data_IF_899605415237
#
_entry.id   IF_899605415237
#
_cell.length_a   1.000
_cell.length_b   1.000
_cell.length_c   1.000
_cell.angle_alpha   90.00
_cell.angle_beta   90.00
_cell.angle_gamma   90.00
#
_symmetry.space_group_name_H-M   'P 1'
#
loop_
_entity.id
_entity.type
_entity.pdbx_description
1 polymer ?
#
# COMPACT_ATOMS: atom_id res chain seq x y z
N UNK A 1 -20.84 22.24 1.63
CA UNK A 1 -19.45 21.09 0.82
C UNK A 1 -19.23 19.93 1.26
N UNK A 2 -19.39 18.55 0.99
CA UNK A 2 -19.30 17.31 1.40
C UNK A 2 -17.31 17.60 1.28
N UNK A 3 -16.93 17.38 2.94
CA UNK A 3 -15.50 17.23 2.98
C UNK A 3 -14.84 15.64 2.42
N UNK A 4 -14.21 16.37 1.49
CA UNK A 4 -13.01 15.02 0.73
C UNK A 4 -13.18 13.89 1.65
N UNK A 5 -14.08 12.57 0.89
CA UNK A 5 -14.01 11.78 1.90
C UNK A 5 -13.26 10.69 1.24
N UNK A 6 -12.29 9.79 1.88
CA UNK A 6 -11.58 8.63 2.00
C UNK A 6 -12.70 7.52 2.05
N UNK A 7 -12.16 6.56 0.98
CA UNK A 7 -13.31 4.95 1.14
C UNK A 7 -12.11 4.33 1.56
N UNK A 8 -12.19 3.41 2.46
CA UNK A 8 -11.87 2.04 3.03
C UNK A 8 -12.20 1.01 2.60
N UNK A 9 -11.89 0.17 1.56
CA UNK A 9 -12.22 -0.98 0.74
C UNK A 9 -10.96 -2.19 1.47
N UNK A 10 -11.87 -3.20 2.60
CA UNK A 10 -11.06 -4.01 2.82
C UNK A 10 -11.61 -5.19 2.24
N UNK A 11 -10.75 -6.08 1.63
CA UNK A 11 -11.45 -7.99 1.32
C UNK A 11 -10.59 -8.84 2.73
N UNK A 12 -12.13 -8.79 3.59
CA UNK A 12 -12.20 -9.74 4.44
C UNK A 12 -12.35 -11.23 4.29
N UNK A 13 -12.03 -11.87 5.67
CA UNK A 13 -12.78 -13.24 5.48
C UNK A 13 -12.03 -13.09 7.61
N UNK A 14 -12.63 -14.32 8.20
CA UNK A 14 -13.14 -14.40 8.91
C UNK A 14 -11.78 -14.18 10.23
N UNK A 15 -10.48 -14.45 9.42
CA UNK A 15 -9.64 -14.25 10.73
C UNK A 15 -8.95 -13.07 10.58
N UNK A 16 -9.88 -11.84 10.38
CA UNK A 16 -9.23 -10.23 10.01
C UNK A 16 -8.96 -9.60 11.14
N UNK A 17 -8.37 -8.32 10.77
CA UNK A 17 -7.59 -7.69 12.30
C UNK A 17 -8.58 -6.38 12.01
N UNK A 18 -9.76 -6.01 11.71
CA UNK A 18 -10.69 -5.16 11.11
C UNK A 18 -11.68 -4.81 12.37
N UNK A 19 -11.74 -5.56 13.80
CA UNK A 19 -12.56 -5.20 14.50
C UNK A 19 -12.79 -3.42 15.08
N UNK A 20 -11.86 -3.04 15.29
CA UNK A 20 -12.26 -1.60 15.63
C UNK A 20 -11.92 -0.53 14.72
N UNK A 21 -12.07 -0.56 13.27
CA UNK A 21 -12.55 -0.01 12.45
C UNK A 21 -14.02 -0.13 11.84
N UNK A 22 -14.64 -1.64 12.18
CA UNK A 22 -15.79 -1.94 11.90
C UNK A 22 -16.96 -1.66 12.93
N UNK A 23 -16.03 -1.19 14.20
CA UNK A 23 -17.19 -0.38 15.12
C UNK A 23 -17.28 0.87 15.79
N UNK A 24 -16.48 1.89 14.59
CA UNK A 24 -16.39 3.16 14.64
C UNK A 24 -17.69 4.06 14.08
N UNK A 25 -18.66 5.17 14.69
CA UNK A 25 -19.75 5.22 14.22
C UNK A 25 -19.30 6.58 13.35
N UNK A 26 -19.96 6.69 12.27
CA UNK A 26 -19.92 7.11 10.86
C UNK A 26 -19.31 8.81 11.58
N UNK A 27 -19.96 9.07 12.40
CA UNK A 27 -19.78 10.62 12.75
C UNK A 27 -18.28 10.74 13.46
N UNK A 28 -17.67 9.75 14.09
CA UNK A 28 -16.17 9.29 14.65
C UNK A 28 -15.14 8.92 13.46
N UNK A 29 -15.34 9.02 11.99
CA UNK A 29 -14.21 9.48 10.83
C UNK A 29 -14.50 10.13 9.86
N UNK A 30 -13.72 10.54 9.35
CA UNK A 30 -13.44 11.35 7.62
C UNK A 30 -13.89 10.09 6.89
N UNK A 31 -13.70 9.17 6.62
CA UNK A 31 -13.93 7.90 5.53
C UNK A 31 -14.95 6.67 5.39
N UNK A 32 -15.38 6.65 4.65
CA UNK A 32 -16.65 5.42 4.65
C UNK A 32 -15.85 4.02 4.51
N UNK A 33 -16.65 2.87 5.13
CA UNK A 33 -16.23 1.37 5.00
C UNK A 33 -16.83 0.90 3.85
N UNK A 34 -15.55 0.11 3.04
CA UNK A 34 -16.70 -1.03 1.93
C UNK A 34 -15.63 -2.43 2.66
N UNK A 35 -16.47 -3.08 3.04
CA UNK A 35 -16.42 -4.53 3.12
C UNK A 35 -16.44 -5.82 2.08
N UNK A 36 -15.45 -6.59 1.62
CA UNK A 36 -15.77 -7.18 0.01
C UNK A 36 -15.25 -8.72 1.14
N UNK A 37 -16.28 -9.41 1.66
CA UNK A 37 -16.04 -10.91 1.90
C UNK A 37 -15.52 -11.64 0.82
N UNK A 38 -14.37 -12.57 0.71
CA UNK A 38 -13.63 -13.77 0.63
C UNK A 38 -13.95 -15.07 0.45
N UNK A 39 -14.63 -15.27 1.37
CA UNK A 39 -14.50 -16.73 2.16
C UNK A 39 -16.17 -16.85 2.76
N UNK A 40 -17.38 -16.41 2.23
CA UNK A 40 -18.40 -16.19 2.58
C UNK A 40 -18.63 -15.93 4.19
N UNK A 41 -18.23 -15.52 4.64
CA UNK A 41 -18.47 -15.30 6.22
C UNK A 41 -19.10 -14.16 5.95
N UNK A 42 -20.00 -13.24 7.12
CA UNK A 42 -20.93 -12.74 7.57
C UNK A 42 -20.19 -11.40 8.47
N UNK A 43 -20.65 -9.90 7.97
CA UNK A 43 -20.37 -9.11 9.06
C UNK A 43 -20.79 -9.28 10.62
N UNK A 44 -19.25 -9.16 11.12
CA UNK A 44 -20.05 -9.62 13.17
C UNK A 44 -21.10 -8.06 13.11
N UNK A 45 -22.02 -8.59 14.28
CA UNK A 45 -23.23 -7.81 14.73
C UNK A 45 -22.29 -6.34 15.29
N UNK A 46 -23.07 -5.56 15.00
CA UNK A 46 -22.92 -4.03 15.19
C UNK A 46 -21.78 -3.36 14.34
N UNK A 47 -21.42 -3.72 13.44
CA UNK A 47 -20.47 -3.31 12.14
C UNK A 47 -21.26 -2.23 11.62
N UNK A 48 -20.36 -1.48 11.20
CA UNK A 48 -21.01 0.03 10.59
C UNK A 48 -20.14 -0.03 9.25
N UNK A 49 -20.80 -0.09 7.94
CA UNK A 49 -20.17 0.07 6.90
C UNK A 49 -21.20 0.76 6.04
N UNK A 50 -20.84 1.53 5.24
CA UNK A 50 -21.30 2.51 3.90
C UNK A 50 -21.57 0.98 2.92
N UNK A 51 -20.49 0.01 2.93
CA UNK A 51 -20.55 -0.56 1.03
C UNK A 51 -20.08 -2.26 1.89
N UNK A 52 -21.11 -3.05 1.00
CA UNK A 52 -20.98 -4.86 1.52
C UNK A 52 -20.84 -5.14 0.39
N UNK A 53 -19.92 -6.28 0.11
CA UNK A 53 -20.02 -7.47 -1.04
C UNK A 53 -20.10 -8.30 -0.46
N UNK A 54 -20.48 -9.70 -1.33
CA UNK A 54 -19.52 -11.05 -0.95
C UNK A 54 -19.34 -11.71 -2.64
N UNK A 55 -17.80 -11.53 -2.84
CA UNK A 55 -17.36 -12.07 -3.70
C UNK A 55 -16.28 -13.02 -3.22
N UNK A 56 -16.43 -14.39 -3.86
CA UNK A 56 -15.45 -14.98 -4.02
C UNK A 56 -13.77 -15.08 -4.36
N UNK A 57 -12.37 -15.41 -4.18
CA UNK A 57 -11.68 -15.19 -4.76
C UNK A 57 -10.91 -13.92 -4.83
N UNK A 58 -8.95 -13.56 -5.19
CA UNK A 58 -8.62 -12.99 -4.81
C UNK A 58 -8.95 -11.43 -4.21
N UNK A 59 -7.57 -11.10 -3.81
CA UNK A 59 -8.06 -9.46 -3.16
C UNK A 59 -8.35 -8.64 -4.62
N UNK A 60 -7.56 -8.60 -5.70
CA UNK A 60 -7.85 -7.75 -6.56
C UNK A 60 -8.98 -7.93 -7.62
N UNK A 61 -9.51 -9.38 -8.09
CA UNK A 61 -10.86 -9.95 -8.12
C UNK A 61 -11.82 -8.96 -7.78
N UNK A 62 -12.01 -9.22 -6.34
CA UNK A 62 -12.93 -8.26 -5.46
C UNK A 62 -12.63 -6.72 -5.52
N UNK A 63 -11.89 -6.41 -5.41
CA UNK A 63 -11.82 -4.75 -5.96
C UNK A 63 -12.19 -4.47 -7.49
N UNK A 64 -11.94 -5.09 -8.32
CA UNK A 64 -12.46 -4.85 -9.88
C UNK A 64 -14.00 -5.48 -9.53
N UNK A 65 -14.44 -6.35 -8.64
CA UNK A 65 -15.90 -6.31 -9.33
C UNK A 65 -16.65 -5.12 -8.04
N UNK A 66 -16.04 -4.69 -7.01
CA UNK A 66 -16.43 -3.79 -6.19
C UNK A 66 -16.60 -2.57 -6.97
N UNK A 67 -15.83 -2.44 -8.02
CA UNK A 67 -16.29 -0.86 -8.54
C UNK A 67 -16.93 -1.09 -9.76
N UNK A 68 -17.05 -2.00 -9.96
CA UNK A 68 -18.00 -2.31 -11.24
C UNK A 68 -19.45 -2.66 -10.68
N UNK A 69 -20.40 -3.24 -9.47
CA UNK A 69 -20.83 -3.26 -8.92
C UNK A 69 -21.73 -1.85 -8.31
N UNK A 70 -20.69 -1.16 -7.71
CA UNK A 70 -20.61 0.32 -7.48
C UNK A 70 -19.84 1.46 -8.29
N UNK A 71 -20.11 1.34 -9.32
CA UNK A 71 -19.51 2.70 -10.10
C UNK A 71 -19.60 4.02 -9.39
N UNK A 72 -20.65 4.24 -8.47
CA UNK A 72 -20.83 5.55 -7.82
C UNK A 72 -19.95 5.17 -6.60
N UNK A 73 -19.92 4.66 -6.30
CA UNK A 73 -18.80 4.32 -5.06
C UNK A 73 -17.15 4.89 -5.70
N UNK A 74 -17.08 4.68 -7.08
CA UNK A 74 -15.70 5.55 -7.60
C UNK A 74 -15.70 6.41 -7.78
N UNK A 75 -16.87 7.37 -7.68
CA UNK A 75 -16.96 8.70 -8.89
C UNK A 75 -17.37 9.48 -6.78
N UNK A 76 -17.79 8.51 -5.73
CA UNK A 76 -18.16 9.25 -4.46
C UNK A 76 -17.18 9.96 -3.93
N UNK A 77 -15.41 9.13 -3.98
CA UNK A 77 -14.57 9.82 -2.96
C UNK A 77 -13.29 9.95 -3.50
N UNK A 78 -12.32 11.02 -2.98
CA UNK A 78 -11.05 11.79 -3.28
C UNK A 78 -10.16 10.73 -3.26
N UNK A 79 -10.18 9.76 -2.51
CA UNK A 79 -8.36 8.99 -1.47
C UNK A 79 -9.70 7.49 -1.64
N UNK A 80 -8.71 6.32 -1.88
CA UNK A 80 -9.09 4.76 -1.75
C UNK A 80 -8.26 4.09 -0.97
N UNK A 81 -8.26 3.59 0.26
CA UNK A 81 -7.05 2.83 0.56
C UNK A 81 -7.78 1.14 0.51
N UNK A 82 -7.05 0.32 -0.59
CA UNK A 82 -7.31 -0.74 -0.77
C UNK A 82 -6.67 -1.49 0.46
N UNK A 83 -7.19 -2.44 1.17
CA UNK A 83 -5.72 -2.70 2.75
C UNK A 83 -6.57 -4.44 2.84
N UNK A 84 -5.45 -4.62 2.85
CA UNK A 84 -5.69 -6.34 3.26
C UNK A 84 -6.38 -6.36 4.70
N UNK A 85 -6.89 -7.51 5.28
CA UNK A 85 -7.54 -8.18 6.64
C UNK A 85 -6.69 -8.07 7.81
N UNK A 86 -5.42 -8.07 7.29
CA UNK A 86 -4.15 -8.08 8.47
C UNK A 86 -3.44 -7.00 8.68
N UNK A 87 -3.88 -5.85 8.74
CA UNK A 87 -3.51 -4.91 8.38
C UNK A 87 -4.20 -3.82 9.80
N UNK A 88 -3.51 -4.05 11.71
CA UNK A 88 -3.77 -3.14 12.23
C UNK A 88 -4.02 -1.65 12.04
N UNK A 89 -4.87 -1.20 12.04
CA UNK A 89 -5.00 0.17 12.15
C UNK A 89 -5.29 0.93 13.30
N UNK A 90 -5.71 1.69 13.86
CA UNK A 90 -6.46 2.45 14.81
C UNK A 90 -7.59 3.72 13.64
N UNK A 91 -8.51 4.01 14.02
CA UNK A 91 -9.33 4.87 13.65
C UNK A 91 -9.29 6.16 13.79
N UNK A 92 -8.04 6.86 14.05
CA UNK A 92 -7.63 7.99 14.44
C UNK A 92 -6.44 7.80 13.38
N UNK A 93 -5.50 6.76 13.33
CA UNK A 93 -4.81 7.05 12.39
C UNK A 93 -5.63 7.27 10.98
N UNK A 94 -6.52 6.30 10.49
CA UNK A 94 -6.87 6.25 9.50
C UNK A 94 -7.80 7.62 9.08
N UNK A 95 -8.34 8.41 10.08
CA UNK A 95 -8.36 9.52 9.85
C UNK A 95 -7.24 10.74 9.20
N UNK A 96 -6.26 10.50 10.16
CA UNK A 96 -4.88 11.15 9.91
C UNK A 96 -4.44 11.12 8.57
N UNK A 97 -4.49 9.60 7.80
CA UNK A 97 -3.92 9.17 6.96
C UNK A 97 -4.35 9.80 5.41
N UNK A 98 -5.72 10.01 5.60
CA UNK A 98 -6.62 10.38 4.73
C UNK A 98 -6.09 12.17 4.50
N UNK A 99 -6.21 12.75 5.91
CA UNK A 99 -5.96 13.66 6.00
C UNK A 99 -4.45 14.30 5.39
N UNK A 100 -3.54 13.65 5.81
CA UNK A 100 -2.12 13.56 5.28
C UNK A 100 -1.87 13.63 3.54
N UNK A 101 -2.52 12.06 3.02
CA UNK A 101 -2.44 12.42 1.70
C UNK A 101 -3.17 13.60 0.86
N UNK A 102 -4.23 13.73 1.62
CA UNK A 102 -5.22 15.17 0.99
C UNK A 102 -4.09 16.65 0.94
N UNK A 103 -3.41 16.77 2.57
CA UNK A 103 -2.92 17.80 2.75
C UNK A 103 -1.17 17.92 1.64
N UNK A 104 -1.06 16.43 1.48
CA UNK A 104 0.45 16.51 0.76
C UNK A 104 -0.11 16.30 -0.78
N UNK A 105 -0.95 16.24 -1.13
CA UNK A 105 -1.68 15.62 -2.39
C UNK A 105 -0.67 14.43 -3.61
N UNK A 106 -0.80 13.83 -3.04
CA UNK A 106 -0.14 12.35 -2.68
C UNK A 106 -1.45 11.43 -3.94
N UNK A 107 -0.66 11.35 -5.02
CA UNK A 107 -1.51 10.27 -5.79
C UNK A 107 -1.55 8.99 -5.32
N UNK A 108 -0.36 8.44 -4.87
CA UNK A 108 0.21 6.64 -4.43
C UNK A 108 0.41 6.79 -3.42
N UNK A 109 0.16 6.43 -2.13
CA UNK A 109 0.90 6.52 -0.76
C UNK A 109 0.40 5.58 0.11
N UNK A 110 1.43 4.87 0.71
CA UNK A 110 0.92 4.08 1.64
C UNK A 110 1.47 4.63 3.11
N UNK A 111 0.65 3.95 4.18
CA UNK A 111 1.55 4.07 5.51
C UNK A 111 2.67 2.81 5.36
N UNK A 112 3.80 3.32 6.30
CA UNK A 112 4.96 2.82 6.82
C UNK A 112 4.54 1.47 7.74
N UNK A 113 4.95 0.65 7.63
CA UNK A 113 4.95 -0.78 8.62
C UNK A 113 5.65 -0.87 9.72
N UNK A 114 5.22 -0.81 10.47
CA UNK A 114 6.14 -0.59 12.28
C UNK A 114 7.01 -2.60 11.88
N UNK A 115 7.74 -1.61 12.95
CA UNK A 115 8.93 -3.08 12.77
C UNK A 115 9.04 -4.23 13.23
N UNK A 116 7.82 -4.85 14.39
CA UNK A 116 7.30 -6.11 14.25
C UNK A 116 6.38 -6.74 12.63
N UNK A 117 6.15 -5.76 12.01
CA UNK A 117 5.15 -6.54 10.77
C UNK A 117 6.11 -7.86 10.02
N UNK A 118 5.10 -8.12 9.13
CA UNK A 118 5.66 -9.03 8.34
C UNK A 118 5.25 -7.89 6.83
N UNK A 119 6.78 -8.20 5.90
CA UNK A 119 7.13 -7.30 4.95
C UNK A 119 7.66 -8.18 3.94
N UNK A 120 7.52 -7.38 2.51
CA UNK A 120 7.81 -8.02 1.12
C UNK A 120 8.86 -7.18 1.04
N UNK A 121 9.04 -5.61 1.17
CA UNK A 121 10.21 -4.56 0.74
C UNK A 121 10.62 -3.85 2.16
N UNK A 122 11.32 -3.96 2.47
CA UNK A 122 12.52 -3.28 3.50
C UNK A 122 12.48 -1.93 3.79
N UNK A 123 11.98 -1.25 2.23
CA UNK A 123 12.01 0.05 2.44
C UNK A 123 10.50 0.85 2.74
N UNK A 124 9.81 -0.04 2.82
CA UNK A 124 8.22 -0.16 3.51
C UNK A 124 8.06 -0.04 5.19
N UNK A 125 9.23 -0.11 5.66
CA UNK A 125 9.56 -0.31 7.09
C UNK A 125 9.16 0.95 7.72
N UNK A 126 9.01 1.56 8.91
CA UNK A 126 8.75 3.08 9.52
C UNK A 126 10.61 3.63 9.33
N UNK A 127 10.58 4.92 9.43
CA UNK A 127 11.97 5.55 9.13
C UNK A 127 11.53 6.66 10.50
N UNK A 128 11.75 6.37 11.49
CA UNK A 128 11.86 7.34 12.38
C UNK A 128 12.51 8.44 12.11
N UNK A 129 12.31 10.16 12.23
CA UNK A 129 13.09 10.68 12.11
C UNK A 129 12.35 11.53 10.77
N UNK A 130 11.52 10.55 10.02
CA UNK A 130 10.65 11.34 8.48
C UNK A 130 8.97 11.17 9.21
N UNK A 131 8.74 12.20 8.64
CA UNK A 131 7.21 12.08 8.11
C UNK A 131 7.28 11.44 7.21
N UNK A 132 7.70 11.81 6.22
CA UNK A 132 6.84 10.99 4.83
C UNK A 132 8.42 10.78 4.12
N UNK A 133 8.58 9.42 3.17
CA UNK A 133 9.51 9.45 2.33
C UNK A 133 9.36 9.78 0.90
N UNK A 134 9.58 10.60 -0.30
CA UNK A 134 8.84 9.91 -1.37
C UNK A 134 9.88 8.91 -2.07
N UNK A 135 9.06 8.01 -3.07
CA UNK A 135 9.27 6.73 -3.44
C UNK A 135 9.30 6.06 -4.62
N UNK A 136 9.61 5.53 -4.99
CA UNK A 136 8.74 4.68 -6.57
C UNK A 136 8.76 3.07 -6.11
N UNK A 137 8.23 3.04 -5.40
CA UNK A 137 7.55 1.76 -4.50
C UNK A 137 6.11 1.78 -3.73
N UNK A 138 5.45 1.64 -4.27
CA UNK A 138 4.05 1.48 -2.77
C UNK A 138 3.52 -0.03 -3.27
N UNK A 139 2.93 -0.82 -1.97
CA UNK A 139 2.83 -2.09 -1.51
C UNK A 139 1.64 -2.52 -1.98
N UNK A 140 1.79 -3.60 -2.45
CA UNK A 140 0.06 -4.00 -3.03
C UNK A 140 -0.88 -4.26 -1.50
N UNK A 141 -0.39 -4.34 -0.49
CA UNK A 141 -1.12 -4.29 0.81
C UNK A 141 -1.67 -3.55 1.36
N UNK A 142 -1.31 -2.20 1.48
CA UNK A 142 -1.71 -1.08 1.62
C UNK A 142 -1.72 0.45 0.69
N UNK A 143 -2.06 0.26 0.04
CA UNK A 143 -1.97 1.49 -1.19
C UNK A 143 -3.41 1.99 -1.24
N UNK A 144 -3.12 3.25 -1.18
CA UNK A 144 -3.87 4.41 -1.10
C UNK A 144 -3.10 5.21 -2.27
N UNK A 145 -4.86 4.88 -3.07
CA UNK A 145 -4.66 6.05 -4.13
C UNK A 145 -5.74 6.73 -4.43
N UNK A 146 -5.20 8.39 -4.75
CA UNK A 146 -6.36 9.18 -5.16
C UNK A 146 -7.02 8.99 -6.38
N UNK A 147 -8.60 9.75 -6.69
CA UNK A 147 -9.43 9.10 -7.41
C UNK A 147 -8.95 8.93 -8.82
N UNK A 148 -8.34 9.47 -9.63
CA UNK A 148 -8.03 9.83 -10.96
C UNK A 148 -6.56 9.00 -10.78
N UNK A 149 -5.99 8.63 -10.15
CA UNK A 149 -4.93 7.08 -10.16
C UNK A 149 -5.39 5.94 -10.13
N UNK A 150 -6.65 5.84 -9.72
CA UNK A 150 -7.93 4.63 -9.12
C UNK A 150 -8.07 4.24 -10.59
N UNK A 151 -8.69 5.21 -11.00
CA UNK A 151 -9.17 5.55 -12.74
C UNK A 151 -8.17 4.83 -13.61
N UNK A 152 -7.48 5.18 -13.74
CA UNK A 152 -6.11 4.95 -14.44
C UNK A 152 -5.49 3.57 -13.89
N UNK A 153 -5.45 3.12 -12.74
CA UNK A 153 -5.43 1.43 -12.81
C UNK A 153 -6.44 0.78 -12.90
N UNK A 154 -7.43 1.04 -12.57
CA UNK A 154 -8.95 0.15 -12.31
C UNK A 154 -8.84 -1.01 -13.50
N UNK A 155 -8.32 -0.59 -15.34
CA UNK A 155 -8.18 -1.22 -15.98
C UNK A 155 -6.97 -2.84 -15.72
N UNK A 156 -5.97 -2.10 -14.86
CA UNK A 156 -5.17 -2.97 -15.33
C UNK A 156 -4.91 -3.83 -13.90
N UNK A 157 -5.80 -3.50 -12.99
CA UNK A 157 -6.54 -4.62 -11.93
C UNK A 157 -7.51 -5.71 -12.06
N UNK A 158 -8.12 -5.80 -13.19
CA UNK A 158 -8.65 -6.73 -13.38
C UNK A 158 -7.47 -7.54 -14.91
N UNK A 159 -6.28 -7.61 -15.04
CA UNK A 159 -5.01 -8.15 -15.32
C UNK A 159 -5.10 -9.38 -14.08
N UNK A 160 -4.84 -9.39 -13.11
CA UNK A 160 -4.50 -9.62 -12.29
C UNK A 160 -5.20 -10.07 -10.74
N UNK A 161 -5.20 -11.07 -10.32
CA UNK A 161 -5.56 -11.80 -9.50
C UNK A 161 -4.90 -11.51 -7.86
N UNK A 162 -3.75 -12.28 -8.46
CA UNK A 162 -2.44 -12.08 -7.08
C UNK A 162 -2.00 -10.57 -6.64
N UNK A 163 -2.30 -9.69 -7.56
CA UNK A 163 -1.58 -8.48 -7.64
C UNK A 163 -0.04 -8.16 -7.87
N UNK A 164 0.54 -9.25 -7.99
CA UNK A 164 1.99 -9.18 -8.37
C UNK A 164 2.54 -8.79 -9.51
N UNK A 165 3.31 -7.40 -9.10
CA UNK A 165 3.47 -6.68 -10.28
C UNK A 165 2.59 -5.19 -10.47
N UNK A 166 1.73 -5.08 -9.51
CA UNK A 166 1.43 -3.68 -9.74
C UNK A 166 2.06 -2.90 -8.85
N UNK A 167 2.22 -3.23 -7.87
CA UNK A 167 3.55 -2.29 -7.32
C UNK A 167 4.72 -1.91 -8.21
N UNK A 168 4.98 -2.79 -9.57
CA UNK A 168 5.97 -2.14 -10.32
C UNK A 168 5.15 -1.38 -11.34
N UNK A 169 4.30 -1.11 -11.52
CA UNK A 169 3.20 -0.51 -12.89
C UNK A 169 2.69 0.72 -11.99
N UNK A 170 2.01 0.55 -11.22
CA UNK A 170 1.21 1.68 -10.67
C UNK A 170 1.65 2.97 -10.76
N UNK A 171 2.86 3.28 -10.53
CA UNK A 171 3.74 4.70 -10.29
C UNK A 171 3.70 5.41 -11.71
N UNK A 172 3.18 4.46 -12.84
CA UNK A 172 3.83 4.94 -14.20
C UNK A 172 2.53 5.94 -14.47
N UNK A 173 1.30 5.90 -13.52
CA UNK A 173 -0.09 6.41 -13.36
C UNK A 173 0.18 7.60 -12.67
N UNK A 174 1.12 7.72 -11.74
CA UNK A 174 1.05 9.43 -11.13
C UNK A 174 1.83 10.42 -12.20
N UNK A 175 1.11 11.63 -11.35
CA UNK A 175 1.52 12.72 -12.47
C UNK A 175 2.88 13.18 -12.52
N UNK A 176 2.89 13.06 -10.87
CA UNK A 176 4.22 13.74 -10.93
C UNK A 176 5.21 12.87 -9.96
N UNK A 177 5.45 11.50 -10.16
CA UNK A 177 6.10 10.36 -9.35
C UNK A 177 6.68 10.88 -8.74
N UNK A 178 7.75 11.21 -8.72
CA UNK A 178 8.89 12.00 -7.82
C UNK A 178 8.35 12.82 -6.60
N UNK A 179 7.46 13.24 -6.35
CA UNK A 179 6.64 14.26 -5.39
C UNK A 179 5.43 13.32 -5.11
N UNK A 180 4.36 12.81 -5.54
CA UNK A 180 3.20 11.88 -5.25
C UNK A 180 2.97 10.70 -4.84
N UNK A 181 4.11 10.47 -5.14
CA UNK A 181 4.28 8.91 -4.42
C UNK A 181 4.94 9.13 -3.49
N UNK A 182 4.40 8.18 -2.08
CA UNK A 182 4.85 8.73 -0.48
C UNK A 182 4.98 7.00 -0.34
N UNK A 183 5.71 6.84 1.15
CA UNK A 183 5.33 6.47 2.60
C UNK A 183 5.59 7.27 3.50
N UNK A 184 4.22 7.09 4.17
CA UNK A 184 3.83 7.98 5.01
C UNK A 184 4.14 7.29 6.87
N UNK A 185 5.93 7.72 6.79
CA UNK A 185 6.25 6.93 8.03
C UNK A 185 5.63 7.75 9.85
N UNK A 186 5.08 9.03 9.98
CA UNK A 186 4.86 9.36 10.85
C UNK A 186 3.19 8.53 11.58
N UNK A 187 2.91 8.05 10.55
CA UNK A 187 1.54 7.12 10.89
C UNK A 187 1.61 5.66 10.59
N UNK A 188 3.06 5.06 10.73
CA UNK A 188 2.67 3.24 10.29
C UNK A 188 1.60 2.71 10.86
N UNK A 189 1.41 1.79 10.49
CA UNK A 189 0.31 0.59 10.83
C UNK A 189 1.02 -1.07 10.72
N UNK A 190 0.41 -1.55 11.41
CA UNK A 190 0.87 -3.01 11.17
C UNK A 190 0.43 -4.44 10.65
N UNK A 191 1.14 -4.80 9.93
CA UNK A 191 0.90 -6.34 9.03
C UNK A 191 0.96 -7.35 9.88
N UNK A 192 0.01 -7.94 10.37
CA UNK A 192 -0.17 -9.28 11.51
C UNK A 192 0.18 -10.12 10.91
N UNK A 193 -0.07 -10.62 9.98
CA UNK A 193 -0.13 -12.48 9.22
C UNK A 193 1.01 -12.33 8.41
N UNK A 194 1.80 -13.89 8.61
CA UNK A 194 3.02 -13.99 7.53
C UNK A 194 2.88 -14.48 6.07
N UNK A 195 4.04 -13.26 5.61
CA UNK A 195 3.43 -13.06 4.13
C UNK A 195 3.25 -14.42 3.55
N UNK A 196 2.35 -14.56 2.10
CA UNK A 196 1.99 -15.84 1.58
C UNK A 196 1.14 -16.45 1.86
N UNK A 197 1.27 -16.79 3.08
CA UNK A 197 0.52 -17.98 3.82
C UNK A 197 -1.63 -18.26 3.07
N UNK A 198 -2.11 -17.36 2.27
CA UNK A 198 -3.43 -17.56 2.02
C UNK A 198 -3.29 -17.39 0.47
N UNK A 199 -3.04 -16.00 0.31
CA UNK A 199 -2.94 -15.81 -1.03
C UNK A 199 -2.46 -17.20 -2.56
N UNK A 200 -0.97 -17.32 -2.05
CA UNK A 200 -0.67 -18.44 -3.00
C UNK A 200 -1.31 -19.57 -3.04
N UNK A 201 -1.85 -20.38 -2.24
CA UNK A 201 -2.49 -21.61 -2.49
C UNK A 201 -3.82 -21.18 -3.45
N UNK A 202 -4.50 -20.19 -2.86
CA UNK A 202 -5.98 -19.81 -3.42
C UNK A 202 -5.41 -19.25 -5.23
N UNK A 203 -4.37 -18.78 -5.46
CA UNK A 203 -4.07 -18.84 -6.92
C UNK A 203 -3.63 -20.46 -7.76
N UNK A 204 -3.05 -20.99 -6.63
CA UNK A 204 -2.45 -22.33 -7.66
C UNK A 204 -3.57 -23.01 -7.69
N UNK A 205 -4.49 -23.04 -6.85
CA UNK A 205 -5.77 -23.74 -6.87
C UNK A 205 -6.90 -23.41 -8.53
N UNK A 206 -6.16 -22.19 -9.12
CA UNK A 206 -7.10 -21.62 -10.45
C UNK A 206 -5.56 -22.24 -11.66
N UNK A 207 -4.89 -22.79 -10.97
CA UNK A 207 -4.21 -22.96 -12.93
C UNK A 207 -3.07 -21.98 -13.08
N UNK A 208 -2.74 -21.13 -11.99
CA UNK A 208 -1.96 -20.13 -12.06
C UNK A 208 -1.01 -19.45 -10.89
N UNK A 209 0.13 -19.37 -10.89
CA UNK A 209 1.28 -18.81 -9.53
C UNK A 209 1.01 -17.60 -9.77
N UNK A 210 1.11 -16.75 -8.39
CA UNK A 210 1.69 -15.06 -8.18
C UNK A 210 2.57 -14.75 -9.75
N UNK A 211 3.66 -15.32 -9.65
CA UNK A 211 5.20 -15.37 -10.61
C UNK A 211 4.78 -15.31 -12.08
N UNK A 212 4.08 -16.43 -12.06
CA UNK A 212 3.29 -16.24 -13.65
C UNK A 212 2.54 -15.43 -14.18
N UNK A 213 1.37 -14.81 -13.30
CA UNK A 213 0.83 -13.53 -13.86
C UNK A 213 1.87 -11.97 -13.40
N UNK A 214 2.30 -11.97 -12.59
CA UNK A 214 3.68 -11.09 -12.65
C UNK A 214 4.29 -10.70 -13.80
N UNK A 215 4.82 -12.24 -14.23
CA UNK A 215 5.38 -12.43 -15.81
C UNK A 215 4.71 -11.62 -16.70
N UNK A 216 3.65 -12.27 -17.10
CA UNK A 216 2.35 -11.56 -17.97
C UNK A 216 2.46 -10.27 -17.63
N UNK A 217 2.33 -9.09 -16.79
CA UNK A 217 2.03 -7.99 -16.54
C UNK A 217 3.56 -7.17 -17.06
N UNK A 218 4.62 -8.12 -16.87
CA UNK A 218 6.21 -7.92 -17.09
C UNK A 218 6.03 -7.43 -18.29
N UNK A 219 5.57 -8.55 -19.53
CA UNK A 219 5.62 -8.80 -20.57
C UNK A 219 4.69 -7.64 -21.39
N UNK A 220 3.29 -8.02 -21.03
CA UNK A 220 2.66 -6.57 -21.65
C UNK A 220 2.42 -5.76 -21.50
N UNK A 221 3.10 -4.95 -20.76
CA UNK A 221 3.58 -3.79 -19.96
C UNK A 221 5.00 -3.03 -20.06
N UNK A 222 6.13 -3.87 -20.53
CA UNK A 222 7.16 -3.81 -20.75
C UNK A 222 7.84 -3.36 -19.39
N UNK A 223 7.50 -3.74 -18.33
CA UNK A 223 8.68 -3.63 -17.02
C UNK A 223 9.58 -4.12 -16.82
N UNK A 224 10.41 -3.94 -15.92
CA UNK A 224 11.61 -4.22 -15.31
C UNK A 224 11.44 -4.36 -14.09
N UNK A 225 12.29 -5.30 -13.30
CA UNK A 225 12.29 -5.34 -12.26
C UNK A 225 12.44 -4.28 -11.65
N UNK A 226 11.93 -3.92 -10.13
CA UNK A 226 11.57 -2.23 -9.65
C UNK A 226 11.86 -3.15 -8.14
N UNK A 227 13.18 -1.97 -7.43
CA UNK A 227 13.10 -2.10 -6.14
C UNK A 227 13.31 -0.77 -5.57
N UNK A 228 12.58 -0.80 -4.41
CA UNK A 228 12.03 0.32 -4.06
C UNK A 228 13.40 1.23 -3.79
N UNK A 229 12.94 2.60 -3.87
CA UNK A 229 14.26 3.62 -3.54
C UNK A 229 13.49 4.89 -3.35
N UNK A 230 14.21 5.27 -2.02
CA UNK A 230 13.65 6.86 -1.42
C UNK A 230 13.94 7.90 -2.28
N UNK A 231 13.62 8.81 -2.80
CA UNK A 231 14.13 9.73 -3.25
C UNK A 231 14.54 11.20 -2.70
N UNK A 232 13.66 11.47 -1.80
CA UNK A 232 13.73 12.63 -0.73
C UNK A 232 12.86 12.10 0.44
N UNK A 233 13.01 13.14 1.21
CA UNK A 233 12.17 12.97 2.72
C UNK A 233 11.92 13.46 3.73
N UNK A 234 10.65 13.82 4.10
CA UNK A 234 10.59 15.29 4.85
C UNK A 234 10.93 14.82 6.14
N UNK A 235 11.73 15.38 7.15
CA UNK A 235 11.62 14.75 8.11
C UNK A 235 10.86 15.34 9.71
N UNK A 236 11.00 14.73 10.88
CA UNK A 236 10.06 15.46 11.39
C UNK A 236 9.78 17.15 12.13
N UNK A 237 11.43 17.60 11.80
CA UNK A 237 11.37 18.88 11.95
C UNK A 237 11.09 19.72 10.57
N UNK A 238 10.33 19.01 9.64
CA UNK A 238 9.92 19.56 8.35
C UNK A 238 11.25 19.56 7.18
N UNK A 239 12.50 19.54 7.63
CA UNK A 239 13.36 19.96 6.59
C UNK A 239 13.49 18.56 5.68
N UNK A 240 13.95 18.63 4.76
CA UNK A 240 13.93 18.04 3.21
C UNK A 240 15.20 17.99 2.94
N UNK A 241 15.34 16.08 2.87
CA UNK A 241 16.89 15.84 2.31
C UNK A 241 16.59 15.27 1.36
N UNK A 242 17.43 15.17 0.17
CA UNK A 242 17.28 15.29 -0.99
C UNK A 242 18.57 14.56 -1.94
N UNK A 243 18.19 13.80 -2.61
CA UNK A 243 19.74 12.73 -3.63
C UNK A 243 19.60 11.73 -2.80
N UNK A 244 20.20 10.84 -3.91
CA UNK A 244 20.13 9.10 -3.37
C UNK A 244 21.41 8.72 -2.35
N UNK A 245 22.46 9.31 -2.13
CA UNK A 245 23.52 9.33 -1.34
C UNK A 245 23.00 9.46 0.41
N UNK A 246 22.07 11.08 -0.20
CA UNK A 246 22.20 11.79 1.49
C UNK A 246 20.73 10.55 2.07
N UNK A 247 19.74 10.12 1.38
CA UNK A 247 19.07 9.33 1.35
C UNK A 247 19.41 7.65 1.97
N UNK A 248 20.69 7.59 0.91
CA UNK A 248 21.20 6.19 1.57
C UNK A 248 21.57 6.06 2.95
N UNK A 249 22.20 7.26 3.24
CA UNK A 249 23.09 7.07 4.53
C UNK A 249 22.38 7.58 5.44
N UNK A 250 21.32 7.90 5.25
CA UNK A 250 20.28 8.37 6.73
C UNK A 250 19.04 6.95 6.72
N UNK A 251 18.49 6.56 6.03
CA UNK A 251 17.74 4.92 6.07
C UNK A 251 18.91 4.19 6.09
N UNK A 252 19.88 3.57 6.32
CA UNK A 252 21.04 2.86 6.60
C UNK A 252 21.13 3.04 8.21
N UNK A 253 21.32 4.32 8.57
CA UNK A 253 21.82 4.64 9.87
C UNK A 253 20.18 4.66 10.73
N UNK A 254 19.00 5.10 10.08
CA UNK A 254 17.84 4.85 10.82
C UNK A 254 17.52 3.53 11.26
N UNK A 255 17.60 2.22 9.66
CA UNK A 255 17.68 1.13 10.09
C UNK A 255 18.60 -0.01 10.84
N UNK A 256 19.54 0.21 10.99
CA UNK A 256 20.60 0.26 11.97
C UNK A 256 20.29 0.01 13.04
N UNK A 257 20.08 1.44 13.55
CA UNK A 257 19.92 1.79 14.81
C UNK A 257 18.26 0.83 15.39
N UNK A 258 17.48 0.86 14.51
CA UNK A 258 16.13 -0.57 14.41
C UNK A 258 16.50 -2.00 14.37
N UNK A 259 17.56 -2.25 14.15
CA UNK A 259 18.18 -3.48 13.86
C UNK A 259 17.53 -4.52 14.74
N UNK A 260 17.78 -4.38 16.02
CA UNK A 260 16.72 -5.41 16.79
C UNK A 260 15.43 -5.21 17.18
N UNK A 261 14.69 -4.51 17.03
CA UNK A 261 13.38 -3.75 16.66
C UNK A 261 12.70 -4.97 15.40
N UNK A 262 13.59 -5.20 14.57
CA UNK A 262 12.72 -5.94 13.01
C UNK A 262 13.35 -7.20 13.00
N UNK A 263 11.77 -8.16 13.75
CA UNK A 263 12.61 -9.28 14.11
C UNK A 263 11.99 -10.09 13.12
N UNK A 264 11.09 -10.08 12.12
CA UNK A 264 10.64 -10.98 11.41
C UNK A 264 11.60 -11.32 10.24
N UNK A 265 12.31 -10.74 9.86
CA UNK A 265 13.74 -10.53 9.35
C UNK A 265 14.91 -9.93 9.56
N UNK A 266 15.89 -10.74 10.22
CA UNK A 266 17.17 -9.99 10.73
C UNK A 266 17.85 -8.97 9.42
N UNK A 267 18.14 -7.95 10.47
CA UNK A 267 19.03 -6.46 9.73
C UNK A 267 20.42 -6.82 10.01
N UNK A 268 21.42 -6.94 9.16
CA UNK A 268 22.66 -7.17 9.44
C UNK A 268 23.68 -5.84 8.33
N UNK A 269 24.99 -6.63 8.23
CA UNK A 269 25.91 -5.27 7.41
C UNK A 269 25.41 -5.99 6.28
N UNK A 270 24.85 -7.07 5.92
CA UNK A 270 24.35 -7.66 4.37
C UNK A 270 23.66 -6.96 4.03
N UNK A 271 22.50 -6.76 4.64
CA UNK A 271 20.99 -6.50 4.21
C UNK A 271 21.90 -4.41 4.10
N UNK A 272 22.12 -3.77 4.91
CA UNK A 272 22.76 -2.53 4.86
C UNK A 272 23.26 -2.15 4.00
N UNK A 273 24.16 -3.20 3.35
CA UNK A 273 24.94 -2.68 2.23
C UNK A 273 24.19 -3.16 0.83
N UNK A 274 23.25 -4.21 0.66
CA UNK A 274 22.01 -4.16 -0.52
C UNK A 274 21.09 -2.99 -0.23
N UNK A 275 21.00 -2.54 0.84
CA UNK A 275 19.73 -1.36 0.81
C UNK A 275 20.33 -0.27 -0.15
N UNK A 276 21.32 0.20 0.75
CA UNK A 276 22.29 1.53 0.03
C UNK A 276 23.26 1.08 -1.41
N UNK A 277 23.48 0.00 -1.99
CA UNK A 277 23.48 -0.47 -3.32
C UNK A 277 22.53 -0.21 -4.28
N UNK A 278 21.16 -0.47 -4.00
CA UNK A 278 19.92 -0.46 -4.24
C UNK A 278 19.47 0.77 -4.20
N UNK A 279 19.55 1.83 -3.46
CA UNK A 279 19.69 3.39 -2.76
C UNK A 279 20.09 4.11 -4.00
N UNK A 280 20.98 3.76 -4.56
CA UNK A 280 22.01 4.63 -5.28
C UNK A 280 21.78 4.15 -6.90
N UNK A 281 22.03 2.79 -7.36
CA UNK A 281 22.22 2.12 -8.35
C UNK A 281 20.74 1.51 -8.41
N UNK A 282 19.87 1.51 -8.04
CA UNK A 282 18.49 1.18 -8.86
C UNK A 282 17.71 1.89 -9.46
N UNK A 283 17.53 1.55 -10.59
CA UNK A 283 16.55 2.52 -11.57
C UNK A 283 15.15 2.88 -11.09
N UNK A 284 14.84 4.28 -11.11
CA UNK A 284 13.27 4.73 -10.66
C UNK A 284 12.32 3.89 -11.22
N UNK A 285 12.20 3.52 -12.81
CA UNK A 285 11.05 2.84 -13.16
C UNK A 285 9.72 3.74 -13.70
N UNK A 286 9.95 4.78 -13.46
CA UNK A 286 8.71 5.60 -13.88
C UNK A 286 8.21 5.60 -15.29
N UNK A 287 9.12 5.93 -15.90
CA UNK A 287 8.93 5.77 -17.81
C UNK A 287 9.82 4.93 -18.57
N UNK A 288 8.78 4.17 -19.87
CA UNK A 288 9.36 3.55 -20.76
C UNK A 288 11.15 4.15 -21.50
N UNK A 289 10.67 5.66 -21.33
CA UNK A 289 11.54 6.80 -21.82
C UNK A 289 11.97 7.56 -20.49
N UNK A 290 13.48 7.40 -20.37
CA UNK A 290 13.58 7.72 -18.78
C UNK A 290 14.24 9.83 -19.27
N UNK A 291 13.38 10.19 -19.15
CA UNK A 291 13.61 11.74 -19.41
C UNK A 291 12.71 12.36 -17.82
#
# INVERSE_FOLDING_TARGET
MSSARGLVLVRMGRGHHFGALLAVPAAGRTWDLAVSHYDGSDLPDGAIVEWHQRCLGGKWDGIWQFFSAYPEALAAYDFYWLVDDDIEADPATVNALFDYVRTHGFELAQPALTTDSYYSHRITLACPGFRHRHTNLVEIMVPILARDTLHRVLPIIQQTRSGFGLDWLWQRFVTHPCKQIAIIDALPVRHARPLRQTLRPAIEAQGTTPEEERARLVCAHGLSRLHGVAIAGVTDSGRTIQGRLRMALALAITYWRQRKQIDKRPWGVEQTGLLMYRQLFAPLGFSKNGK
#
